data_IF_609997740226
#
_entry.id   IF_609997740226
#
_cell.length_a   1.000
_cell.length_b   1.000
_cell.length_c   1.000
_cell.angle_alpha   90.00
_cell.angle_beta   90.00
_cell.angle_gamma   90.00
#
_symmetry.space_group_name_H-M   'P 1'
#
loop_
_entity.id
_entity.type
_entity.pdbx_description
1 polymer ?
#
# COMPACT_ATOMS: atom_id res chain seq x y z
N UNK A 1 31.11 23.50 -12.39
CA UNK A 1 30.84 21.90 -11.84
C UNK A 1 29.41 22.10 -11.67
N UNK A 2 28.68 21.50 -12.07
CA UNK A 2 27.40 21.56 -11.50
C UNK A 2 27.56 19.91 -10.81
N UNK A 3 26.71 19.50 -9.92
CA UNK A 3 27.08 18.50 -8.68
C UNK A 3 25.20 17.68 -9.42
N UNK A 4 25.25 16.52 -10.02
CA UNK A 4 24.54 16.00 -10.57
C UNK A 4 24.11 14.68 -9.19
N UNK A 5 23.21 15.19 -8.39
CA UNK A 5 22.33 14.16 -7.93
C UNK A 5 22.10 13.09 -8.73
N UNK A 6 22.42 12.06 -8.93
CA UNK A 6 21.61 10.62 -8.66
C UNK A 6 20.69 10.33 -7.83
N UNK A 7 19.73 10.67 -8.11
CA UNK A 7 18.24 10.03 -7.51
C UNK A 7 18.53 8.23 -7.48
N UNK A 8 18.62 7.84 -7.00
CA UNK A 8 18.63 6.11 -6.58
C UNK A 8 17.64 6.13 -7.24
N UNK A 9 17.59 5.00 -8.23
CA UNK A 9 16.69 4.12 -8.94
C UNK A 9 16.18 2.94 -8.11
N UNK A 10 15.26 3.29 -6.92
CA UNK A 10 15.25 2.24 -6.00
C UNK A 10 13.52 2.38 -6.07
N UNK A 11 12.90 1.02 -5.99
CA UNK A 11 11.69 1.05 -6.12
C UNK A 11 11.29 0.82 -4.38
N UNK A 12 9.31 1.79 -4.53
CA UNK A 12 8.92 1.88 -3.53
C UNK A 12 7.90 0.84 -3.42
N UNK A 13 7.79 0.43 -1.77
CA UNK A 13 7.08 -0.98 -1.73
C UNK A 13 6.36 -0.68 -0.42
N UNK A 14 4.93 -0.61 -0.43
CA UNK A 14 4.09 -0.32 0.37
C UNK A 14 3.53 -1.99 1.05
N UNK A 15 3.67 -2.20 2.19
CA UNK A 15 3.35 -3.62 2.74
C UNK A 15 2.35 -3.10 3.64
N UNK A 16 1.26 -4.30 4.16
CA UNK A 16 0.07 -3.96 4.95
C UNK A 16 -0.57 -5.43 5.29
N UNK A 17 -1.61 -5.13 6.04
CA UNK A 17 -1.41 -6.78 6.46
C UNK A 17 -3.11 -6.37 6.71
N UNK A 18 -4.69 -7.44 6.39
CA UNK A 18 -5.97 -7.54 6.70
C UNK A 18 -6.49 -8.81 7.26
N UNK A 19 -7.26 -8.42 8.46
CA UNK A 19 -7.60 -8.82 9.53
C UNK A 19 -9.11 -9.03 9.39
N UNK A 20 -10.04 -9.98 10.11
CA UNK A 20 -11.30 -9.67 9.90
C UNK A 20 -11.32 -9.31 11.58
N UNK A 21 -11.72 -8.58 11.85
CA UNK A 21 -12.53 -7.65 13.52
C UNK A 21 -13.63 -8.92 13.52
N UNK A 22 -13.78 -9.33 14.54
CA UNK A 22 -14.37 -10.48 14.83
C UNK A 22 -15.12 -9.79 15.81
N UNK A 23 -14.51 -9.40 17.06
CA UNK A 23 -15.15 -8.16 17.71
C UNK A 23 -15.78 -6.97 16.77
N UNK A 24 -15.31 -6.71 16.11
CA UNK A 24 -16.21 -5.39 15.53
C UNK A 24 -16.22 -4.51 16.42
N UNK A 25 -15.17 -3.89 16.59
CA UNK A 25 -14.77 -2.99 17.65
C UNK A 25 -13.30 -1.90 16.87
N UNK A 26 -13.46 -2.21 15.51
CA UNK A 26 -12.04 -1.61 14.78
C UNK A 26 -11.06 -1.18 15.08
N UNK A 27 -10.71 -2.32 15.80
CA UNK A 27 -9.13 -2.55 16.60
C UNK A 27 -8.71 -3.73 16.12
N UNK A 28 -7.28 -4.33 16.22
CA UNK A 28 -6.55 -5.39 15.96
C UNK A 28 -6.66 -5.79 17.46
N UNK A 29 -7.48 -7.03 17.64
CA UNK A 29 -7.31 -7.58 18.86
C UNK A 29 -6.79 -8.93 19.25
N UNK A 30 -6.89 -9.46 19.85
CA UNK A 30 -6.31 -11.29 20.34
C UNK A 30 -7.11 -12.30 19.83
N UNK A 31 -8.45 -12.05 19.12
CA UNK A 31 -9.29 -12.66 18.61
C UNK A 31 -9.39 -12.65 16.98
N UNK A 32 -8.88 -11.74 16.76
CA UNK A 32 -9.20 -11.11 14.97
C UNK A 32 -7.59 -12.08 14.55
N UNK A 33 -8.00 -12.44 13.39
CA UNK A 33 -7.49 -13.25 12.24
C UNK A 33 -7.17 -12.58 10.99
N UNK A 34 -6.13 -13.27 10.53
CA UNK A 34 -5.66 -12.79 8.73
C UNK A 34 -6.62 -13.06 8.52
N UNK A 35 -7.04 -12.19 7.09
CA UNK A 35 -7.60 -12.66 5.81
C UNK A 35 -6.55 -13.10 4.88
N UNK A 36 -7.07 -13.93 3.85
CA UNK A 36 -6.60 -14.44 2.60
C UNK A 36 -7.31 -14.12 1.27
N UNK A 37 -6.69 -13.85 0.21
CA UNK A 37 -7.82 -14.10 -0.55
C UNK A 37 -8.36 -12.68 -0.69
N UNK A 38 -7.75 -11.50 -0.21
CA UNK A 38 -8.41 -10.00 -0.51
C UNK A 38 -8.02 -9.49 -1.56
N UNK A 39 -8.76 -8.58 -2.19
CA UNK A 39 -8.05 -7.71 -3.28
C UNK A 39 -8.31 -6.13 -2.35
N UNK A 40 -6.72 -5.94 -2.52
CA UNK A 40 -6.69 -4.32 -1.96
C UNK A 40 -6.13 -3.37 -2.87
N UNK A 41 -6.68 -2.66 -3.33
CA UNK A 41 -6.56 -1.59 -4.46
C UNK A 41 -5.98 0.02 -3.95
N UNK A 42 -4.86 -0.02 -4.06
CA UNK A 42 -4.30 1.03 -3.62
C UNK A 42 -4.34 2.43 -4.32
N UNK A 43 -4.89 3.70 -4.64
CA UNK A 43 -4.90 4.97 -5.35
C UNK A 43 -4.57 5.85 -4.70
N UNK A 44 -3.75 6.43 -5.66
CA UNK A 44 -2.67 8.01 -5.49
C UNK A 44 -3.72 9.16 -6.18
N UNK A 45 -4.26 10.36 -5.89
CA UNK A 45 -4.57 11.09 -6.42
C UNK A 45 -3.73 12.53 -6.65
N UNK A 46 -3.41 13.41 -7.59
CA UNK A 46 -2.93 14.35 -7.51
C UNK A 46 -3.77 16.00 -6.89
N UNK A 47 -3.04 17.04 -6.41
CA UNK A 47 -3.66 17.99 -5.83
C UNK A 47 -4.81 18.62 -6.37
N UNK A 48 -5.27 17.92 -7.25
CA UNK A 48 -6.93 18.49 -8.16
C UNK A 48 -7.89 17.03 -7.59
N UNK A 49 -7.69 15.98 -7.31
CA UNK A 49 -7.99 14.47 -6.60
C UNK A 49 -8.37 13.59 -7.86
N UNK A 50 -7.70 13.93 -8.83
CA UNK A 50 -7.29 12.98 -10.09
C UNK A 50 -6.64 12.14 -10.07
N UNK A 51 -6.91 10.40 -10.10
CA UNK A 51 -6.38 9.36 -9.75
C UNK A 51 -5.02 9.44 -10.72
N UNK A 52 -3.66 9.63 -10.19
CA UNK A 52 -2.89 9.41 -10.97
C UNK A 52 -1.91 8.22 -11.08
N UNK A 53 -2.33 7.57 -10.06
CA UNK A 53 -2.10 5.79 -9.90
C UNK A 53 -2.40 5.11 -9.37
N UNK A 54 -2.93 4.14 -9.58
CA UNK A 54 -3.37 3.18 -9.04
C UNK A 54 -2.83 1.18 -9.26
N UNK A 55 -2.77 0.74 -8.02
CA UNK A 55 -2.44 -0.68 -8.05
C UNK A 55 -3.53 -1.67 -7.35
N UNK A 56 -3.31 -2.96 -7.51
CA UNK A 56 -4.48 -3.95 -6.88
C UNK A 56 -3.34 -4.93 -6.70
N UNK A 57 -3.61 -5.35 -5.49
CA UNK A 57 -2.84 -7.01 -4.73
C UNK A 57 -3.24 -7.59 -4.25
N UNK A 58 -3.29 -8.84 -4.41
CA UNK A 58 -4.02 -9.53 -3.08
C UNK A 58 -3.14 -10.09 -1.96
N UNK A 59 -3.89 -9.99 -0.59
CA UNK A 59 -3.23 -10.87 0.44
C UNK A 59 -3.24 -12.18 0.45
N UNK A 60 -1.75 -12.04 0.46
CA UNK A 60 -1.58 -14.04 0.86
C UNK A 60 -2.04 -14.21 2.10
N UNK A 61 -1.73 -15.88 2.18
CA UNK A 61 -1.87 -17.09 3.47
C UNK A 61 -1.92 -15.92 5.02
N UNK A 62 -0.65 -15.35 5.11
CA UNK A 62 -0.42 -14.48 6.55
C UNK A 62 -1.34 -13.16 6.27
N UNK A 63 -2.31 -12.95 5.40
CA UNK A 63 -3.08 -11.90 5.34
C UNK A 63 -2.37 -10.43 5.00
N UNK A 64 -1.33 -10.62 4.88
CA UNK A 64 -0.39 -9.97 4.27
C UNK A 64 -0.04 -9.60 2.62
N UNK A 65 -0.18 -7.85 2.28
CA UNK A 65 0.08 -7.59 1.07
C UNK A 65 0.79 -6.66 0.82
N UNK A 66 1.54 -6.45 -0.57
CA UNK A 66 3.22 -5.96 -0.95
C UNK A 66 2.93 -5.33 -2.27
N UNK A 67 2.80 -3.88 -2.47
CA UNK A 67 1.85 -3.30 -3.60
C UNK A 67 4.01 -2.68 -3.92
N UNK A 68 4.03 -3.00 -5.34
CA UNK A 68 5.50 -2.12 -5.71
C UNK A 68 5.22 -1.27 -6.65
N UNK A 69 6.13 0.06 -6.32
CA UNK A 69 5.83 0.72 -7.55
C UNK A 69 7.17 0.70 -7.84
N UNK A 70 7.82 1.26 -9.18
CA UNK A 70 8.66 1.40 -9.80
C UNK A 70 9.18 2.82 -9.61
N UNK A 71 10.22 3.13 -9.20
CA UNK A 71 11.44 4.26 -9.05
C UNK A 71 10.83 4.83 -7.65
N UNK A 72 11.42 5.79 -7.34
CA UNK A 72 10.86 7.62 -6.08
C UNK A 72 9.74 8.01 -6.50
N UNK A 73 8.73 6.74 -6.59
CA UNK A 73 7.31 7.49 -6.84
C UNK A 73 7.30 8.35 -5.59
N UNK A 74 6.31 9.69 -5.61
CA UNK A 74 5.34 10.54 -4.57
C UNK A 74 4.56 9.79 -3.80
N UNK A 75 4.47 9.35 -3.12
CA UNK A 75 2.57 8.81 -2.40
C UNK A 75 2.33 9.27 -1.20
N UNK A 76 2.72 10.68 -1.00
CA UNK A 76 2.24 11.34 -0.26
C UNK A 76 0.25 11.54 -0.34
N UNK A 77 -0.01 11.45 -1.71
CA UNK A 77 -1.54 11.56 -1.36
C UNK A 77 -2.41 9.74 -1.72
N UNK A 78 -1.41 8.85 -1.47
CA UNK A 78 -2.08 7.65 -1.93
C UNK A 78 -2.99 7.15 -0.67
N UNK A 79 -3.88 6.44 -0.97
CA UNK A 79 -4.76 5.62 0.01
C UNK A 79 -5.48 4.26 -0.40
N UNK A 80 -4.95 3.20 0.42
CA UNK A 80 -5.22 1.70 0.83
C UNK A 80 -6.80 1.50 0.95
#
# INVERSE_FOLDING_TARGET
MAWQIEWANANTVVTGAVFCDQCKDGQISLYDYPICGVLIGMACVDNKGQITTSREETTSWFGKYAIIFDGTTDLSNCYV
#
